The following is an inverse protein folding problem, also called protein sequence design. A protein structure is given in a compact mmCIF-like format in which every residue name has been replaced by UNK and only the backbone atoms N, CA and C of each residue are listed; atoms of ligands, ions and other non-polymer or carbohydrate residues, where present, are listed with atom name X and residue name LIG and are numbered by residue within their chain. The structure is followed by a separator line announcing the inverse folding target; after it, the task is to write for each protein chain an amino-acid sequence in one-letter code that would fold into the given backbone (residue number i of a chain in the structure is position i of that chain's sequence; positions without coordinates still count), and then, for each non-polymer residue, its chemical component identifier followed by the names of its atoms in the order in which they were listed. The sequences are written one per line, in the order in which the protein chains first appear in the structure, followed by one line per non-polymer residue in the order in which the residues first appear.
data_IF_416872017075
#
_entry.id   IF_416872017075
#
_cell.length_a   1.000
_cell.length_b   1.000
_cell.length_c   1.000
_cell.angle_alpha   90.00
_cell.angle_beta   90.00
_cell.angle_gamma   90.00
#
_symmetry.space_group_name_H-M   'P 1'
#
loop_
_entity.id
_entity.type
_entity.pdbx_description
1 polymer ?
#
# COMPACT_ATOMS: atom_id res chain seq x y z
N UNK A 1 7.77 -13.56 -3.84
CA UNK A 1 8.03 -11.88 -4.60
C UNK A 1 6.81 -11.63 -3.39
N UNK A 2 5.67 -12.05 -3.85
CA UNK A 2 4.43 -11.59 -2.71
C UNK A 2 5.15 -11.85 -1.07
N UNK A 3 6.06 -12.47 -0.51
CA UNK A 3 6.22 -12.94 0.74
C UNK A 3 7.49 -11.57 0.37
N UNK A 4 7.82 -11.00 0.14
CA UNK A 4 8.94 -9.71 -0.25
C UNK A 4 8.27 -8.30 0.36
N UNK A 5 7.31 -8.03 -0.98
CA UNK A 5 6.06 -7.10 -0.66
C UNK A 5 5.43 -7.32 1.44
N UNK A 6 5.19 -8.04 1.65
CA UNK A 6 4.15 -8.23 3.07
C UNK A 6 5.39 -7.90 3.52
N UNK A 7 6.70 -8.54 3.67
CA UNK A 7 7.46 -8.14 4.54
C UNK A 7 8.36 -6.68 4.35
N UNK A 8 8.17 -6.36 3.42
CA UNK A 8 8.36 -4.63 3.17
C UNK A 8 7.24 -3.76 3.62
N UNK A 9 6.16 -4.30 3.66
CA UNK A 9 4.80 -3.36 4.25
C UNK A 9 5.40 -3.34 5.77
N UNK A 10 5.59 -4.74 6.35
CA UNK A 10 5.52 -5.11 7.82
C UNK A 10 6.74 -4.13 8.28
N UNK A 11 8.00 -4.28 7.45
CA UNK A 11 9.48 -3.45 8.01
C UNK A 11 8.93 -2.00 7.73
N UNK A 12 8.68 -1.22 6.67
CA UNK A 12 8.61 0.32 7.27
C UNK A 12 7.36 0.73 7.61
N UNK A 13 6.27 0.15 7.93
CA UNK A 13 4.80 0.35 8.42
C UNK A 13 5.45 0.21 10.01
N UNK A 14 6.66 -0.78 10.58
CA UNK A 14 6.77 -1.17 11.72
C UNK A 14 7.77 -0.22 12.02
N UNK A 15 8.58 0.84 11.62
CA UNK A 15 10.06 1.50 11.58
C UNK A 15 8.94 2.50 11.73
N UNK A 16 8.22 3.28 10.99
CA UNK A 16 7.55 4.81 10.93
C UNK A 16 6.64 4.27 12.72
N UNK A 17 6.02 2.89 12.72
CA UNK A 17 5.45 3.23 14.32
C UNK A 17 6.07 3.32 14.99
N UNK A 18 7.58 2.70 15.54
CA UNK A 18 8.75 2.81 16.29
C UNK A 18 8.71 3.87 16.29
N UNK A 19 9.11 4.88 14.95
CA UNK A 19 9.46 6.20 15.32
C UNK A 19 8.70 7.27 15.74
N UNK A 20 6.98 6.86 15.61
CA UNK A 20 6.49 7.58 16.26
C UNK A 20 6.06 7.45 17.64
N UNK A 21 6.26 6.34 18.32
CA UNK A 21 6.32 5.91 19.21
C UNK A 21 7.44 6.49 19.91
N UNK A 22 8.52 6.59 19.52
CA UNK A 22 9.86 7.35 19.96
C UNK A 22 10.36 8.87 19.79
N UNK A 23 8.63 9.73 19.22
CA UNK A 23 8.71 11.07 19.49
C UNK A 23 10.21 11.60 18.46
N UNK A 24 10.77 10.39 17.27
CA UNK A 24 11.45 11.33 16.28
C UNK A 24 10.47 11.75 15.39
N UNK A 25 11.29 12.90 14.77
CA UNK A 25 10.73 13.43 13.35
C UNK A 25 10.59 12.69 12.68
N UNK A 26 9.08 12.30 12.13
CA UNK A 26 8.88 11.27 10.59
C UNK A 26 8.46 11.74 9.47
N UNK A 27 9.09 13.15 9.36
CA UNK A 27 8.90 14.22 8.34
C UNK A 27 9.67 13.58 7.21
N UNK A 28 11.29 13.19 7.94
CA UNK A 28 12.34 12.78 7.23
C UNK A 28 12.26 11.68 6.30
N UNK A 29 10.65 11.17 6.34
CA UNK A 29 10.69 9.60 5.59
C UNK A 29 9.70 9.75 4.69
N UNK A 30 10.28 10.05 3.40
CA UNK A 30 9.78 10.02 1.68
C UNK A 30 8.59 9.10 1.86
N UNK A 31 7.43 9.70 1.69
CA UNK A 31 5.99 9.02 0.81
C UNK A 31 6.07 8.25 -0.21
N UNK A 32 7.15 8.39 -0.48
CA UNK A 32 7.55 7.72 -1.73
C UNK A 32 8.26 6.13 -0.91
N UNK A 33 8.57 5.78 -0.05
CA UNK A 33 8.99 4.84 0.80
C UNK A 33 7.88 3.79 1.25
N UNK A 34 6.66 4.67 1.41
CA UNK A 34 5.67 3.82 1.94
C UNK A 34 4.72 2.96 0.95
N UNK A 35 4.91 3.68 -0.18
CA UNK A 35 3.82 3.32 -1.38
C UNK A 35 4.48 2.18 -1.76
N UNK A 36 6.18 2.07 -2.06
CA UNK A 36 7.14 1.12 -2.65
C UNK A 36 6.52 -0.19 -3.03
N UNK A 37 6.38 -0.89 -1.71
CA UNK A 37 6.19 -1.80 -1.05
C UNK A 37 5.16 -2.36 -1.28
N UNK A 38 3.67 -1.74 -1.59
CA UNK A 38 2.41 -1.91 -2.06
C UNK A 38 2.39 -2.07 -3.45
N UNK A 39 3.54 -1.61 -4.13
CA UNK A 39 3.73 -1.76 -5.75
C UNK A 39 4.34 -3.17 -6.06
N UNK A 40 5.16 -3.41 -4.91
CA UNK A 40 6.00 -4.84 -5.12
C UNK A 40 4.73 -5.96 -4.28
N UNK A 41 4.09 -5.78 -3.62
CA UNK A 41 2.47 -6.52 -3.31
C UNK A 41 2.03 -6.61 -4.53
N UNK A 42 1.85 -5.69 -5.19
CA UNK A 42 0.79 -5.93 -6.49
C UNK A 42 1.30 -6.44 -7.74
N UNK A 43 2.87 -6.39 -7.81
CA UNK A 43 3.53 -7.28 -8.96
C UNK A 43 3.90 -8.64 -8.73
N UNK A 44 3.67 -9.38 -7.10
CA UNK A 44 3.57 -10.31 -6.45
C UNK A 44 2.35 -11.18 -6.68
N UNK A 45 1.49 -10.85 -6.84
CA UNK A 45 -0.32 -11.13 -7.12
C UNK A 45 0.10 -11.66 -8.58
N UNK A 46 -0.56 -12.81 -8.44
CA UNK A 46 -1.31 -13.59 -9.69
C UNK A 46 -2.02 -12.49 -10.28
N UNK A 47 -1.94 -13.08 -12.05
CA UNK A 47 -2.93 -11.99 -12.76
C UNK A 47 -4.44 -11.76 -12.18
N UNK A 48 -4.91 -12.95 -12.31
CA UNK A 48 -6.22 -12.80 -12.10
C UNK A 48 -6.66 -12.13 -10.26
N UNK A 49 -5.73 -11.86 -9.35
CA UNK A 49 -5.59 -11.44 -8.33
C UNK A 49 -5.66 -9.64 -8.51
N UNK A 50 -4.64 -9.56 -9.34
CA UNK A 50 -4.51 -7.92 -9.89
C UNK A 50 -5.49 -7.28 -10.49
N UNK A 51 -6.49 -8.26 -11.50
CA UNK A 51 -7.70 -7.64 -12.43
C UNK A 51 -8.76 -7.47 -10.97
N UNK A 52 -8.64 -8.42 -10.32
CA UNK A 52 -9.67 -7.99 -9.38
C UNK A 52 -9.50 -6.83 -8.09
N UNK A 53 -8.29 -6.27 -7.90
CA UNK A 53 -7.61 -5.30 -7.20
C UNK A 53 -8.13 -4.22 -8.35
N UNK A 54 -8.03 -4.37 -9.44
CA UNK A 54 -7.88 -3.04 -10.18
C UNK A 54 -10.05 -3.11 -10.61
N UNK A 55 -10.45 -4.01 -10.25
CA UNK A 55 -11.55 -3.37 -10.79
C UNK A 55 -12.77 -3.79 -9.34
N UNK A 56 -11.83 -3.92 -8.24
CA UNK A 56 -12.72 -3.64 -6.77
C UNK A 56 -11.69 -1.79 -6.71
N UNK A 57 -10.74 -1.21 -6.87
CA UNK A 57 -10.11 -0.22 -7.07
C UNK A 57 -11.19 0.98 -8.08
N UNK A 58 -11.63 0.37 -9.10
CA UNK A 58 -12.54 0.71 -10.05
C UNK A 58 -13.73 1.56 -9.66
N UNK A 59 -14.50 0.35 -8.69
CA UNK A 59 -15.53 0.14 -8.22
C UNK A 59 -15.82 1.16 -6.88
N UNK A 60 -14.34 1.36 -6.06
CA UNK A 60 -14.41 2.63 -5.16
C UNK A 60 -14.19 3.71 -6.14
N UNK A 61 -13.73 4.51 -7.11
CA UNK A 61 -13.92 5.82 -7.82
C UNK A 61 -15.08 5.62 -8.38
N UNK A 62 -15.46 4.64 -8.53
CA UNK A 62 -17.03 4.89 -9.40
C UNK A 62 -17.88 5.38 -8.82
N UNK A 63 -17.93 5.61 -7.69
CA UNK A 63 -18.81 6.17 -6.57
C UNK A 63 -19.21 7.39 -6.53
N UNK A 64 -19.29 7.49 -7.87
CA UNK A 64 -19.90 9.40 -7.93
C UNK A 64 -20.61 9.42 -9.23
N UNK A 65 -20.83 8.43 -9.78
CA UNK A 65 -22.08 8.18 -10.96
C UNK A 65 -23.53 7.61 -10.30
N UNK A 66 -24.17 8.08 -9.19
CA UNK A 66 -25.48 7.90 -9.27
C UNK A 66 -26.36 8.90 -8.43
N UNK A 67 -26.59 9.71 -8.88
CA UNK A 67 -27.82 10.25 -8.65
C UNK A 67 -28.75 10.72 -9.64
N UNK A 68 -29.36 10.40 -10.01
CA UNK A 68 -31.13 10.88 -11.47
C UNK A 68 -31.23 12.25 -10.27
#
# INVERSE_FOLDING_TARGET
MLTVGILGVVIIYGGFLYLLFSGRSTAALPWFLLISPWICVYFGLSHVQQVAVISWFASKFSFRKSSK
#
